data_IF_587846142860
#
_entry.id   IF_587846142860
#
_cell.length_a   1.000
_cell.length_b   1.000
_cell.length_c   1.000
_cell.angle_alpha   90.00
_cell.angle_beta   90.00
_cell.angle_gamma   90.00
#
_symmetry.space_group_name_H-M   'P 1'
#
loop_
_entity.id
_entity.type
_entity.pdbx_description
1 polymer ?
#
# COMPACT_ATOMS: atom_id res chain seq x y z
N UNK A 1 9.12 -3.31 17.67
CA UNK A 1 8.36 -3.22 16.17
C UNK A 1 7.55 -4.47 16.46
N UNK A 2 6.19 -4.35 15.71
CA UNK A 2 5.29 -5.74 16.05
C UNK A 2 5.49 -6.14 14.17
N UNK A 3 6.11 -7.39 14.63
CA UNK A 3 5.97 -7.54 13.55
C UNK A 3 4.45 -8.40 12.42
N UNK A 4 3.89 -8.82 13.33
CA UNK A 4 2.78 -9.56 12.86
C UNK A 4 1.69 -7.65 11.98
N UNK A 5 2.09 -6.82 12.66
CA UNK A 5 1.67 -5.68 11.79
C UNK A 5 2.19 -5.56 10.67
N UNK A 6 3.45 -5.80 10.46
CA UNK A 6 4.47 -5.37 9.24
C UNK A 6 4.10 -6.37 8.42
N UNK A 7 4.10 -7.76 8.65
CA UNK A 7 3.46 -8.95 7.80
C UNK A 7 2.38 -8.86 6.88
N UNK A 8 1.02 -8.10 8.13
CA UNK A 8 -0.40 -8.05 7.30
C UNK A 8 0.15 -7.00 6.60
N UNK A 9 0.67 -5.85 6.74
CA UNK A 9 0.97 -4.65 5.82
C UNK A 9 1.55 -4.82 4.21
N UNK A 10 2.37 -5.98 4.44
CA UNK A 10 3.31 -6.56 3.42
C UNK A 10 2.34 -7.23 2.57
N UNK A 11 1.49 -7.76 3.39
CA UNK A 11 0.45 -8.90 2.65
C UNK A 11 -0.70 -8.02 1.84
N UNK A 12 -0.51 -6.78 2.41
CA UNK A 12 -1.80 -6.26 1.78
C UNK A 12 -1.35 -5.54 0.50
N UNK A 13 -0.30 -5.14 0.96
CA UNK A 13 0.58 -4.16 -0.34
C UNK A 13 0.29 -5.39 -1.75
N UNK A 14 1.12 -6.49 -1.37
CA UNK A 14 1.22 -7.25 -2.60
C UNK A 14 -0.35 -7.60 -3.19
N UNK A 15 -1.26 -7.67 -2.42
CA UNK A 15 -2.90 -7.58 -2.88
C UNK A 15 -2.97 -6.65 -3.60
N UNK A 16 -2.80 -5.66 -3.18
CA UNK A 16 -2.95 -4.30 -4.23
C UNK A 16 -2.28 -4.47 -5.40
N UNK A 17 -0.84 -4.84 -4.91
CA UNK A 17 0.21 -4.64 -6.39
C UNK A 17 -0.65 -5.38 -7.56
N UNK A 18 -1.18 -6.47 -7.32
CA UNK A 18 -1.49 -7.73 -7.89
C UNK A 18 -2.81 -7.05 -8.47
N UNK A 19 -3.25 -6.28 -7.93
CA UNK A 19 -4.54 -5.75 -8.20
C UNK A 19 -4.46 -4.25 -9.51
N UNK A 20 -3.49 -4.06 -9.47
CA UNK A 20 -3.08 -2.93 -9.78
C UNK A 20 -2.65 -3.03 -11.20
N UNK A 21 -1.81 -4.57 -11.10
CA UNK A 21 -1.71 -5.26 -12.46
C UNK A 21 -2.38 -5.58 -13.49
N UNK A 22 -3.65 -5.79 -13.18
CA UNK A 22 -4.68 -6.78 -13.39
C UNK A 22 -5.37 -5.40 -14.25
N UNK A 23 -4.91 -4.51 -13.07
CA UNK A 23 -6.01 -3.56 -13.53
C UNK A 23 -5.17 -2.82 -15.12
N UNK A 24 -4.13 -2.84 -15.40
CA UNK A 24 -3.14 -2.16 -16.42
C UNK A 24 -2.48 -0.91 -16.20
N UNK A 25 -2.53 -1.06 -14.70
CA UNK A 25 -1.37 -0.40 -14.04
C UNK A 25 -0.34 -0.90 -13.95
N UNK A 26 0.66 -0.16 -14.84
CA UNK A 26 1.95 -0.54 -14.82
C UNK A 26 2.82 -0.91 -13.89
N UNK A 27 2.96 0.62 -13.31
CA UNK A 27 3.53 1.30 -12.37
C UNK A 27 3.17 1.97 -11.13
N UNK A 28 3.88 1.82 -10.07
CA UNK A 28 3.61 3.18 -9.01
C UNK A 28 4.39 3.07 -8.42
N UNK A 29 4.52 4.98 -8.00
CA UNK A 29 5.36 5.38 -7.43
C UNK A 29 5.43 4.49 -5.63
N UNK A 30 5.98 3.71 -5.34
CA UNK A 30 5.94 2.97 -3.53
C UNK A 30 5.65 3.81 -2.74
N UNK A 31 6.50 5.30 -2.60
CA UNK A 31 6.50 5.95 -2.13
C UNK A 31 5.45 7.12 -2.02
N UNK A 32 5.57 7.27 -2.61
CA UNK A 32 4.09 8.13 -2.91
C UNK A 32 2.87 7.94 -2.70
N UNK A 33 2.63 6.38 -2.80
CA UNK A 33 1.29 5.62 -2.62
C UNK A 33 1.72 5.30 -1.15
N UNK A 34 2.50 5.06 -1.01
CA UNK A 34 2.66 4.63 0.96
C UNK A 34 2.67 5.95 1.74
N UNK A 35 2.82 7.17 1.11
CA UNK A 35 2.09 8.30 2.02
C UNK A 35 0.93 8.74 1.55
N UNK A 36 0.33 8.43 0.40
CA UNK A 36 -1.38 8.81 0.54
C UNK A 36 -2.03 7.65 1.19
N UNK A 37 -1.72 6.12 1.65
CA UNK A 37 -2.20 5.11 2.48
C UNK A 37 -2.21 6.01 4.14
N UNK A 38 -1.12 6.43 4.20
CA UNK A 38 -1.00 6.93 5.77
C UNK A 38 -1.60 8.22 6.11
N UNK A 39 -1.63 9.31 4.98
CA UNK A 39 -2.22 10.09 5.15
C UNK A 39 -4.09 9.97 5.41
N UNK A 40 -4.32 8.98 4.78
CA UNK A 40 -5.82 8.56 5.34
C UNK A 40 -6.09 8.09 6.21
N UNK A 41 -4.82 7.54 7.18
CA UNK A 41 -4.68 6.65 8.91
C UNK A 41 -4.83 8.11 9.46
N UNK A 42 -4.18 9.00 8.82
CA UNK A 42 -3.68 10.58 9.72
C UNK A 42 -4.97 11.31 9.71
N UNK A 43 -6.01 11.53 8.93
CA UNK A 43 -6.66 11.99 8.51
C UNK A 43 -6.59 13.89 8.06
N UNK A 44 -5.44 13.27 7.03
CA UNK A 44 -5.21 14.38 5.91
C UNK A 44 -5.92 14.43 5.30
N UNK A 45 -6.89 13.34 4.37
CA UNK A 45 -7.05 13.37 3.37
C UNK A 45 -8.92 13.19 3.51
#
# INVERSE_FOLDING_TARGET
MDKELDRLSYALGMSMGHNFKSSGIEKVDSADFAAGVAAVYEGAE
#
